data_IF_574468780106
#
_entry.id   IF_574468780106
#
_cell.length_a   1.000
_cell.length_b   1.000
_cell.length_c   1.000
_cell.angle_alpha   90.00
_cell.angle_beta   90.00
_cell.angle_gamma   90.00
#
_symmetry.space_group_name_H-M   'P 1'
#
loop_
_entity.id
_entity.type
_entity.pdbx_description
1 polymer ?
#
# COMPACT_ATOMS: atom_id res chain seq x y z
N UNK A 1 -23.85 11.61 -7.95
CA UNK A 1 -22.88 11.15 -6.75
C UNK A 1 -22.97 12.27 -5.26
N UNK A 2 -22.95 11.73 -4.16
CA UNK A 2 -23.67 12.94 -3.26
C UNK A 2 -22.43 13.20 -2.40
N UNK A 3 -22.12 14.40 -2.02
CA UNK A 3 -21.34 14.89 -1.29
C UNK A 3 -20.27 13.77 -0.49
N UNK A 4 -21.02 13.07 0.17
CA UNK A 4 -20.19 12.06 1.24
C UNK A 4 -19.16 11.00 0.17
N UNK A 5 -19.75 10.92 -1.05
CA UNK A 5 -19.50 9.71 -1.50
C UNK A 5 -18.20 10.28 -2.34
N UNK A 6 -18.16 11.63 -2.70
CA UNK A 6 -16.63 12.26 -3.27
C UNK A 6 -15.71 12.05 -2.05
N UNK A 7 -16.06 12.50 -0.88
CA UNK A 7 -14.65 12.36 -0.02
C UNK A 7 -14.08 10.67 0.26
N UNK A 8 -14.86 9.47 -0.10
CA UNK A 8 -15.11 8.47 0.20
C UNK A 8 -14.38 8.10 -0.92
N UNK A 9 -14.08 8.60 -2.25
CA UNK A 9 -13.54 8.09 -3.47
C UNK A 9 -12.17 8.85 -3.04
N UNK A 10 -12.20 10.02 -2.63
CA UNK A 10 -10.92 10.68 -2.41
C UNK A 10 -9.85 9.55 -1.71
N UNK A 11 -10.29 9.17 -0.60
CA UNK A 11 -10.11 8.32 0.32
C UNK A 11 -8.94 7.01 -0.35
N UNK A 12 -10.20 6.52 -0.84
CA UNK A 12 -10.21 4.97 -2.02
C UNK A 12 -8.72 5.75 -2.86
N UNK A 13 -9.04 6.31 -3.23
CA UNK A 13 -8.02 6.98 -4.33
C UNK A 13 -6.48 6.94 -3.74
N UNK A 14 -6.52 7.85 -3.14
CA UNK A 14 -5.37 8.44 -1.97
C UNK A 14 -4.52 6.47 -1.40
N UNK A 15 -5.44 5.78 -0.75
CA UNK A 15 -5.05 4.28 -0.51
C UNK A 15 -4.11 3.83 -1.56
N UNK A 16 -5.19 3.76 -2.46
CA UNK A 16 -4.34 2.93 -4.22
C UNK A 16 -3.42 3.63 -4.69
N UNK A 17 -2.79 4.94 -4.68
CA UNK A 17 -1.68 5.53 -4.94
C UNK A 17 -0.51 5.57 -3.57
N UNK A 18 -1.01 5.31 -2.58
CA UNK A 18 0.26 4.87 -1.19
C UNK A 18 0.61 3.19 -1.83
N UNK A 19 -0.13 2.27 -2.16
CA UNK A 19 -0.06 1.07 -2.08
C UNK A 19 1.06 0.88 -3.50
N UNK A 20 0.71 1.87 -4.70
CA UNK A 20 0.99 2.01 -5.84
C UNK A 20 2.77 2.52 -5.99
N UNK A 21 2.53 3.72 -4.91
CA UNK A 21 3.91 4.47 -4.51
C UNK A 21 5.27 3.25 -4.00
N UNK A 22 4.46 2.51 -2.91
CA UNK A 22 5.29 1.69 -2.13
C UNK A 22 5.66 0.08 -2.92
N UNK A 23 4.41 0.00 -3.98
CA UNK A 23 4.75 -1.36 -4.71
C UNK A 23 6.34 -0.88 -5.74
N UNK A 24 6.10 0.87 -6.21
CA UNK A 24 6.91 0.54 -7.33
C UNK A 24 8.63 1.02 -6.68
N UNK A 25 8.53 0.86 -5.08
CA UNK A 25 9.76 1.07 -5.06
C UNK A 25 10.62 -0.60 -4.17
N UNK A 26 9.49 -1.05 -4.24
CA UNK A 26 10.08 -2.52 -4.22
C UNK A 26 10.93 -3.35 -4.63
N UNK A 27 12.39 -3.61 -4.85
CA UNK A 27 13.36 -4.20 -5.48
C UNK A 27 13.82 -5.41 -4.55
N UNK A 28 13.51 -6.71 -5.14
CA UNK A 28 13.29 -8.10 -4.30
C UNK A 28 14.81 -8.12 -4.26
N UNK A 29 15.39 -7.61 -4.61
CA UNK A 29 17.25 -8.19 -4.74
C UNK A 29 17.93 -6.81 -3.71
N UNK A 30 17.91 -7.11 -2.50
CA UNK A 30 18.59 -6.51 -1.61
C UNK A 30 17.53 -5.34 -0.87
N UNK A 31 16.25 -5.60 -1.16
CA UNK A 31 15.23 -4.24 -0.97
C UNK A 31 14.77 -4.79 0.61
N UNK A 32 14.55 -3.88 1.96
CA UNK A 32 14.39 -3.89 3.23
C UNK A 32 13.12 -3.43 3.34
N UNK A 33 12.01 -3.55 3.71
CA UNK A 33 10.73 -2.68 4.35
C UNK A 33 10.94 -2.46 6.43
N UNK A 34 11.01 -1.14 6.41
CA UNK A 34 11.43 -0.74 7.58
C UNK A 34 10.47 -0.12 8.33
N UNK A 35 9.90 -0.27 9.56
CA UNK A 35 8.61 0.21 10.26
C UNK A 35 9.24 1.49 10.76
N UNK A 36 8.74 2.88 10.47
CA UNK A 36 9.36 3.93 10.97
C UNK A 36 8.80 4.70 12.08
N UNK A 37 9.24 5.52 13.15
CA UNK A 37 8.86 6.07 13.64
C UNK A 37 8.75 7.92 13.43
N UNK A 38 7.67 8.52 13.95
CA UNK A 38 7.49 10.18 13.74
C UNK A 38 8.75 10.68 13.33
N UNK A 39 9.93 10.36 13.79
CA UNK A 39 11.07 10.98 13.67
C UNK A 39 12.21 10.34 12.73
N UNK A 40 11.34 9.47 12.40
CA UNK A 40 11.78 8.85 10.98
C UNK A 40 13.50 7.98 11.75
N UNK A 41 13.22 7.48 12.45
CA UNK A 41 13.86 6.19 13.24
C UNK A 41 13.04 5.00 13.19
N UNK A 42 14.21 3.97 12.24
CA UNK A 42 13.87 2.80 11.79
C UNK A 42 13.33 1.79 13.54
N UNK A 43 12.63 1.25 13.56
CA UNK A 43 12.42 0.40 14.53
C UNK A 43 12.38 -0.94 14.54
N UNK A 44 12.24 -1.44 12.90
CA UNK A 44 12.34 -2.96 12.58
C UNK A 44 12.20 -2.80 10.94
N UNK A 45 13.12 -3.78 10.50
CA UNK A 45 13.28 -4.34 9.19
C UNK A 45 12.86 -5.67 9.34
N UNK A 46 12.03 -5.78 7.60
CA UNK A 46 12.14 -7.36 7.18
C UNK A 46 12.88 -7.21 5.60
N UNK A 47 13.85 -7.66 5.29
CA UNK A 47 14.70 -8.51 4.45
C UNK A 47 14.88 -9.34 3.92
N UNK A 48 14.06 -10.68 4.44
CA UNK A 48 13.70 -11.85 3.75
C UNK A 48 13.05 -12.11 2.55
N UNK A 49 13.23 -11.96 1.38
CA UNK A 49 12.62 -12.15 0.23
C UNK A 49 11.88 -12.69 -0.01
N UNK A 50 11.28 -13.80 0.32
CA UNK A 50 10.29 -14.73 0.69
C UNK A 50 8.72 -13.64 0.70
N UNK A 51 9.57 -12.98 2.39
CA UNK A 51 8.60 -12.20 3.21
C UNK A 51 8.05 -11.05 2.01
N UNK A 52 8.77 -10.52 1.74
CA UNK A 52 8.63 -9.41 0.77
C UNK A 52 8.02 -9.31 -0.32
N UNK A 53 7.81 -10.87 -0.91
CA UNK A 53 7.21 -11.10 -1.60
C UNK A 53 5.76 -11.73 -1.14
N UNK A 54 5.49 -11.86 -0.30
CA UNK A 54 4.52 -12.18 0.39
C UNK A 54 3.50 -10.91 0.32
N UNK A 55 4.15 -9.93 1.35
CA UNK A 55 4.22 -8.24 1.49
C UNK A 55 3.23 -7.51 0.10
N UNK A 56 3.68 -8.06 -0.97
CA UNK A 56 3.79 -7.63 -2.16
C UNK A 56 2.15 -7.97 -2.77
N UNK A 57 2.19 -9.14 -2.18
CA UNK A 57 0.70 -9.96 -2.97
C UNK A 57 -0.05 -9.49 -1.87
N UNK A 58 0.50 -9.54 -1.06
CA UNK A 58 -0.94 -8.78 -0.15
C UNK A 58 -1.42 -7.49 -0.47
N UNK A 59 -0.50 -6.52 -0.86
CA UNK A 59 -0.84 -5.21 -1.03
C UNK A 59 -1.53 -4.96 -2.41
N UNK A 60 -1.30 -6.50 -3.40
CA UNK A 60 -1.91 -6.32 -4.50
C UNK A 60 -3.37 -6.62 -4.50
N UNK A 61 -3.47 -7.65 -3.47
CA UNK A 61 -4.86 -8.17 -3.36
C UNK A 61 -5.88 -6.75 -2.61
N UNK A 62 -5.29 -6.34 -1.73
CA UNK A 62 -5.86 -4.50 -1.12
C UNK A 62 -6.10 -4.10 -2.42
N UNK A 63 -5.20 -3.71 -3.10
CA UNK A 63 -5.34 -2.83 -4.15
C UNK A 63 -6.67 -3.17 -5.08
N UNK A 64 -6.81 -4.36 -5.84
CA UNK A 64 -7.82 -4.84 -5.98
C UNK A 64 -9.26 -5.01 -5.67
N UNK A 65 -9.35 -5.04 -4.32
CA UNK A 65 -10.35 -5.25 -3.34
C UNK A 65 -10.88 -2.76 -3.44
N UNK A 66 -9.85 -2.58 -3.24
CA UNK A 66 -10.53 -0.52 -3.06
C UNK A 66 -10.55 -0.63 -4.58
N UNK A 67 -10.19 -1.11 -5.42
CA UNK A 67 -10.73 -0.82 -6.96
C UNK A 67 -12.07 -1.03 -6.93
N UNK A 68 -12.31 -2.31 -6.59
CA UNK A 68 -13.87 -2.63 -6.47
C UNK A 68 -14.65 -1.82 -6.25
N UNK A 69 -14.25 -1.24 -4.65
CA UNK A 69 -15.07 -0.81 -4.01
C UNK A 69 -15.67 0.57 -4.56
N UNK A 70 -14.27 1.09 -5.09
CA UNK A 70 -14.62 2.35 -6.43
C UNK A 70 -15.70 2.22 -7.20
N UNK A 71 -15.38 1.32 -7.84
CA UNK A 71 -16.30 0.62 -9.23
C UNK A 71 -17.67 0.52 -8.33
N UNK A 72 -18.38 0.57 -7.00
CA UNK A 72 -19.35 0.13 -6.68
C UNK A 72 -20.06 1.69 -5.78
N UNK A 73 -19.49 2.11 -5.96
CA UNK A 73 -20.01 3.95 -6.07
C UNK A 73 -20.52 4.56 -6.85
#
# INVERSE_FOLDING_TARGET
MKYEDIEKVKEIIDAIEEIDNFLNKIVYNGSEIGLLKADRTIRAIISNSDTLVAIDQALNVRRDELIKELETL
#
